data_IF_842450697788
#
_entry.id   IF_842450697788
#
_cell.length_a   1.000
_cell.length_b   1.000
_cell.length_c   1.000
_cell.angle_alpha   90.00
_cell.angle_beta   90.00
_cell.angle_gamma   90.00
#
_symmetry.space_group_name_H-M   'P 1'
#
loop_
_entity.id
_entity.type
_entity.pdbx_description
1 polymer ?
2 non-polymer ?
3 non-polymer ?
4 non-polymer ?
5 water ?
#
# COMPACT_ATOMS: atom_id res chain seq x y z
N UNK A 4 -24.12 -10.70 -17.01
CA UNK A 4 -23.23 -10.68 -15.77
C UNK A 4 -22.50 -9.33 -15.66
N UNK A 5 -22.94 -8.36 -14.84
CA UNK A 5 -22.42 -7.00 -14.92
C UNK A 5 -21.00 -6.90 -14.34
N UNK A 6 -20.18 -5.97 -14.85
CA UNK A 6 -18.81 -5.76 -14.32
C UNK A 6 -18.94 -5.01 -13.01
N UNK A 7 -18.13 -5.32 -11.98
CA UNK A 7 -18.29 -4.64 -10.72
C UNK A 7 -17.78 -3.20 -10.74
N UNK A 8 -18.37 -2.38 -9.88
CA UNK A 8 -17.97 -0.97 -9.65
C UNK A 8 -17.08 -0.93 -8.41
N UNK A 9 -17.15 -1.96 -7.57
CA UNK A 9 -16.44 -2.03 -6.27
C UNK A 9 -16.17 -3.49 -5.90
N UNK A 10 -14.99 -3.76 -5.34
CA UNK A 10 -14.60 -5.12 -4.87
C UNK A 10 -14.15 -4.98 -3.44
N UNK A 11 -14.11 -6.09 -2.73
CA UNK A 11 -13.49 -6.07 -1.40
C UNK A 11 -12.21 -6.88 -1.47
N UNK A 12 -11.22 -6.37 -0.74
CA UNK A 12 -9.86 -6.89 -0.77
C UNK A 12 -9.52 -7.18 0.68
N UNK A 13 -9.08 -8.40 0.94
CA UNK A 13 -8.46 -8.80 2.21
C UNK A 13 -6.94 -8.67 2.10
N UNK A 14 -6.34 -8.04 3.09
CA UNK A 14 -4.89 -7.94 3.27
C UNK A 14 -4.55 -8.60 4.58
N UNK A 15 -3.71 -9.62 4.54
CA UNK A 15 -3.17 -10.25 5.74
C UNK A 15 -1.68 -10.08 5.82
N UNK A 16 -1.19 -9.83 7.02
CA UNK A 16 0.27 -9.84 7.27
C UNK A 16 0.51 -10.67 8.54
N UNK A 17 1.39 -11.65 8.40
CA UNK A 17 1.75 -12.49 9.55
C UNK A 17 3.21 -12.86 9.49
N UNK A 18 3.93 -12.45 10.50
CA UNK A 18 5.28 -12.99 10.78
C UNK A 18 5.09 -14.29 11.57
N UNK A 19 5.41 -15.39 10.89
CA UNK A 19 5.10 -16.77 11.37
C UNK A 19 6.16 -17.27 12.34
N UNK A 20 7.25 -16.53 12.56
CA UNK A 20 8.28 -16.90 13.52
C UNK A 20 8.89 -18.26 13.20
N UNK A 21 8.98 -18.59 11.91
CA UNK A 21 9.63 -19.83 11.42
C UNK A 21 8.97 -21.07 12.06
N UNK A 22 7.67 -20.99 12.35
CA UNK A 22 6.89 -22.14 12.87
C UNK A 22 5.76 -22.42 11.91
N UNK A 23 5.41 -23.69 11.69
CA UNK A 23 4.21 -23.99 10.93
C UNK A 23 3.00 -23.42 11.64
N UNK A 24 1.96 -23.09 10.87
CA UNK A 24 0.76 -22.56 11.45
C UNK A 24 -0.01 -23.65 12.20
N UNK A 25 -1.01 -23.25 13.00
CA UNK A 25 -1.87 -24.23 13.63
C UNK A 25 -2.87 -24.74 12.60
N UNK A 26 -3.65 -25.76 12.95
CA UNK A 26 -4.54 -26.43 11.98
C UNK A 26 -5.66 -25.49 11.51
N UNK A 27 -6.07 -24.54 12.33
CA UNK A 27 -7.16 -23.60 11.97
C UNK A 27 -6.67 -22.15 12.00
N UNK A 28 -6.77 -21.45 10.88
CA UNK A 28 -6.36 -20.01 10.83
C UNK A 28 -7.53 -19.23 10.24
N UNK A 29 -8.73 -19.79 10.17
CA UNK A 29 -9.91 -19.09 9.58
C UNK A 29 -10.21 -17.73 10.21
N UNK A 30 -9.90 -17.55 11.50
CA UNK A 30 -10.14 -16.28 12.23
C UNK A 30 -9.45 -15.12 11.49
N UNK A 31 -8.28 -15.39 10.92
CA UNK A 31 -7.50 -14.36 10.19
C UNK A 31 -8.33 -13.85 9.00
N UNK A 32 -8.81 -14.76 8.17
CA UNK A 32 -9.49 -14.40 6.91
C UNK A 32 -10.88 -13.87 7.22
N UNK A 33 -11.43 -14.16 8.39
CA UNK A 33 -12.73 -13.66 8.86
C UNK A 33 -12.59 -12.31 9.60
N UNK A 34 -11.39 -11.77 9.76
CA UNK A 34 -11.18 -10.47 10.46
C UNK A 34 -11.83 -10.55 11.84
N UNK A 35 -11.53 -11.61 12.59
CA UNK A 35 -12.03 -11.83 13.97
C UNK A 35 -10.87 -11.72 14.95
N UNK A 36 -11.11 -11.05 16.09
CA UNK A 36 -10.14 -10.98 17.18
C UNK A 36 -10.28 -9.64 17.80
N UNK A 37 -9.18 -8.88 17.83
CA UNK A 37 -9.15 -7.52 18.42
C UNK A 37 -9.18 -6.47 17.32
N UNK A 38 -9.56 -5.25 17.67
CA UNK A 38 -9.47 -4.10 16.78
C UNK A 38 -10.78 -3.84 16.11
N UNK A 39 -10.72 -3.40 14.85
CA UNK A 39 -11.90 -3.15 14.00
C UNK A 39 -12.18 -4.45 13.25
N UNK A 40 -13.17 -5.20 13.72
CA UNK A 40 -13.45 -6.56 13.26
C UNK A 40 -14.67 -6.56 12.34
N UNK A 41 -14.79 -7.68 11.64
CA UNK A 41 -15.81 -7.88 10.63
C UNK A 41 -17.05 -8.45 11.30
N UNK A 42 -18.21 -7.98 10.86
CA UNK A 42 -19.51 -8.45 11.37
C UNK A 42 -19.69 -9.95 11.11
N UNK A 43 -20.22 -10.67 12.10
CA UNK A 43 -20.55 -12.12 11.96
C UNK A 43 -21.39 -12.39 10.72
N UNK A 44 -22.31 -11.49 10.40
CA UNK A 44 -23.29 -11.70 9.31
C UNK A 44 -22.57 -11.78 7.95
N UNK A 45 -21.31 -11.36 7.88
CA UNK A 45 -20.53 -11.38 6.62
C UNK A 45 -19.67 -12.64 6.48
N UNK A 46 -19.67 -13.53 7.45
CA UNK A 46 -18.64 -14.60 7.51
C UNK A 46 -18.64 -15.43 6.22
N UNK A 47 -19.80 -15.65 5.60
CA UNK A 47 -19.81 -16.54 4.42
C UNK A 47 -19.51 -15.77 3.14
N UNK A 48 -19.44 -14.46 3.21
CA UNK A 48 -19.38 -13.61 2.00
C UNK A 48 -17.90 -13.60 1.64
N UNK A 49 -17.48 -14.11 0.48
CA UNK A 49 -16.06 -14.08 0.18
C UNK A 49 -15.68 -12.65 -0.21
N UNK A 50 -14.45 -12.31 0.13
CA UNK A 50 -13.76 -11.15 -0.45
C UNK A 50 -13.48 -11.51 -1.90
N UNK A 51 -13.35 -10.47 -2.73
CA UNK A 51 -12.99 -10.67 -4.17
C UNK A 51 -11.55 -11.13 -4.32
N UNK A 52 -10.65 -10.55 -3.55
CA UNK A 52 -9.20 -10.81 -3.65
C UNK A 52 -8.69 -10.95 -2.23
N UNK A 53 -7.90 -11.99 -1.96
CA UNK A 53 -7.18 -12.14 -0.69
C UNK A 53 -5.69 -12.01 -1.00
N UNK A 54 -5.03 -11.13 -0.27
CA UNK A 54 -3.58 -10.94 -0.44
C UNK A 54 -2.98 -11.26 0.90
N UNK A 55 -2.09 -12.25 0.92
CA UNK A 55 -1.53 -12.85 2.17
C UNK A 55 -0.01 -12.67 2.19
N UNK A 56 0.47 -11.78 3.07
CA UNK A 56 1.90 -11.54 3.25
C UNK A 56 2.38 -12.27 4.46
N UNK A 57 3.40 -13.08 4.30
CA UNK A 57 4.07 -13.72 5.45
C UNK A 57 5.53 -13.31 5.50
N UNK A 58 6.03 -13.33 6.70
CA UNK A 58 7.47 -13.14 7.02
C UNK A 58 7.87 -14.31 7.89
N UNK A 59 9.15 -14.67 7.85
CA UNK A 59 9.70 -15.83 8.60
C UNK A 59 8.80 -17.04 8.31
N UNK A 60 8.40 -17.21 7.04
CA UNK A 60 7.49 -18.29 6.63
C UNK A 60 8.33 -19.54 6.37
N UNK A 61 8.11 -20.62 7.14
CA UNK A 61 8.94 -21.83 7.00
C UNK A 61 8.39 -22.84 5.98
N UNK A 62 7.25 -22.55 5.43
CA UNK A 62 6.54 -23.48 4.52
C UNK A 62 7.05 -23.32 3.09
N UNK A 63 6.88 -24.35 2.29
CA UNK A 63 7.03 -24.26 0.85
C UNK A 63 5.81 -23.49 0.33
N UNK A 64 5.92 -22.95 -0.87
CA UNK A 64 4.80 -22.28 -1.55
C UNK A 64 3.65 -23.29 -1.67
N UNK A 65 3.96 -24.53 -2.01
CA UNK A 65 2.89 -25.53 -2.20
C UNK A 65 2.18 -25.75 -0.86
N UNK A 66 2.94 -25.92 0.22
CA UNK A 66 2.35 -26.19 1.54
C UNK A 66 1.46 -25.03 1.94
N UNK A 67 1.95 -23.80 1.81
CA UNK A 67 1.14 -22.62 2.23
C UNK A 67 -0.08 -22.46 1.34
N UNK A 68 0.05 -22.59 0.03
CA UNK A 68 -1.11 -22.48 -0.87
C UNK A 68 -2.21 -23.48 -0.49
N UNK A 69 -1.81 -24.73 -0.23
CA UNK A 69 -2.69 -25.80 0.26
C UNK A 69 -3.53 -25.26 1.42
N UNK A 70 -2.84 -24.75 2.45
CA UNK A 70 -3.46 -24.31 3.70
C UNK A 70 -4.36 -23.12 3.44
N UNK A 71 -3.92 -22.19 2.61
CA UNK A 71 -4.73 -21.00 2.34
C UNK A 71 -5.99 -21.42 1.60
N UNK A 72 -5.84 -22.17 0.52
CA UNK A 72 -7.03 -22.52 -0.30
C UNK A 72 -8.05 -23.32 0.51
N UNK A 73 -7.59 -24.29 1.30
CA UNK A 73 -8.42 -25.10 2.24
C UNK A 73 -9.20 -24.14 3.14
N UNK A 74 -8.49 -23.21 3.78
CA UNK A 74 -9.05 -22.28 4.79
C UNK A 74 -10.15 -21.42 4.14
N UNK A 75 -9.90 -20.89 2.94
CA UNK A 75 -10.90 -20.04 2.26
C UNK A 75 -12.06 -20.90 1.81
N UNK A 76 -11.79 -22.11 1.32
CA UNK A 76 -12.89 -23.01 0.87
C UNK A 76 -13.80 -23.32 2.07
N UNK A 77 -13.21 -23.58 3.24
CA UNK A 77 -14.01 -23.90 4.44
C UNK A 77 -14.88 -22.70 4.83
N UNK A 78 -14.33 -21.51 4.76
CA UNK A 78 -15.06 -20.25 5.11
C UNK A 78 -16.17 -19.96 4.09
N UNK A 79 -15.88 -20.08 2.81
CA UNK A 79 -16.73 -19.45 1.76
C UNK A 79 -17.41 -20.47 0.87
N UNK A 80 -16.94 -21.72 0.88
CA UNK A 80 -17.31 -22.77 -0.11
C UNK A 80 -16.85 -22.40 -1.51
N UNK A 81 -15.91 -21.48 -1.63
CA UNK A 81 -15.38 -21.07 -2.96
C UNK A 81 -13.96 -21.61 -3.08
N UNK A 82 -13.64 -22.19 -4.24
CA UNK A 82 -12.28 -22.62 -4.58
C UNK A 82 -11.58 -21.46 -5.25
N UNK A 83 -10.71 -20.77 -4.51
CA UNK A 83 -10.07 -19.55 -5.04
C UNK A 83 -9.01 -19.93 -6.05
N UNK A 84 -8.78 -19.06 -7.01
CA UNK A 84 -7.73 -19.20 -8.03
C UNK A 84 -6.50 -18.47 -7.53
N UNK A 85 -5.37 -19.06 -7.81
CA UNK A 85 -4.07 -18.46 -7.50
C UNK A 85 -3.72 -17.45 -8.57
N UNK A 86 -3.62 -16.17 -8.23
CA UNK A 86 -3.23 -15.10 -9.17
C UNK A 86 -1.72 -15.08 -9.26
N UNK A 87 -1.07 -15.07 -8.10
CA UNK A 87 0.40 -14.98 -8.05
C UNK A 87 0.90 -15.40 -6.68
N UNK A 88 2.12 -15.87 -6.66
CA UNK A 88 2.83 -16.21 -5.42
C UNK A 88 4.29 -15.88 -5.65
N UNK A 89 4.91 -15.20 -4.71
CA UNK A 89 6.31 -14.81 -4.92
C UNK A 89 6.98 -14.79 -3.56
N UNK A 90 8.15 -15.40 -3.49
CA UNK A 90 8.89 -15.57 -2.23
C UNK A 90 10.31 -15.06 -2.40
N UNK A 91 10.74 -14.27 -1.43
CA UNK A 91 12.18 -13.89 -1.28
C UNK A 91 12.58 -14.40 0.08
N UNK A 92 13.51 -15.34 0.11
CA UNK A 92 13.94 -15.95 1.38
C UNK A 92 12.70 -16.47 2.11
N UNK A 93 12.33 -15.89 3.25
CA UNK A 93 11.15 -16.34 4.04
C UNK A 93 10.04 -15.29 4.04
N UNK A 94 10.11 -14.35 3.10
CA UNK A 94 9.10 -13.30 2.86
C UNK A 94 8.25 -13.68 1.66
N UNK A 95 6.95 -13.80 1.86
CA UNK A 95 6.12 -14.35 0.79
C UNK A 95 4.86 -13.52 0.62
N UNK A 96 4.41 -13.47 -0.62
CA UNK A 96 3.11 -12.88 -0.95
C UNK A 96 2.32 -13.88 -1.80
N UNK A 97 1.06 -14.07 -1.42
CA UNK A 97 0.10 -14.88 -2.19
C UNK A 97 -1.09 -14.00 -2.53
N UNK A 98 -1.55 -14.05 -3.76
CA UNK A 98 -2.79 -13.38 -4.16
C UNK A 98 -3.71 -14.47 -4.70
N UNK A 99 -4.89 -14.52 -4.11
CA UNK A 99 -5.98 -15.44 -4.47
C UNK A 99 -7.17 -14.59 -4.86
N UNK A 100 -7.94 -15.06 -5.83
CA UNK A 100 -9.16 -14.33 -6.23
C UNK A 100 -10.29 -15.29 -6.56
N UNK A 101 -11.53 -14.80 -6.40
CA UNK A 101 -12.75 -15.54 -6.84
C UNK A 101 -12.50 -16.05 -8.25
N UNK A 102 -12.98 -17.26 -8.61
CA UNK A 102 -12.85 -17.73 -9.99
C UNK A 102 -13.53 -16.85 -11.05
N UNK A 103 -14.59 -16.16 -10.68
CA UNK A 103 -15.33 -15.27 -11.60
C UNK A 103 -14.43 -14.11 -12.02
N UNK A 104 -13.33 -13.83 -11.32
CA UNK A 104 -12.43 -12.72 -11.65
C UNK A 104 -11.28 -13.16 -12.56
N UNK A 105 -11.22 -14.44 -12.90
CA UNK A 105 -10.03 -14.98 -13.62
C UNK A 105 -9.74 -14.20 -14.90
N UNK A 106 -10.78 -13.81 -15.63
CA UNK A 106 -10.66 -13.11 -16.94
C UNK A 106 -10.84 -11.61 -16.76
N UNK A 107 -10.87 -11.12 -15.51
CA UNK A 107 -10.80 -9.66 -15.19
C UNK A 107 -9.37 -9.27 -14.80
N UNK A 108 -8.58 -10.25 -14.40
CA UNK A 108 -7.20 -10.02 -13.89
C UNK A 108 -6.23 -10.31 -15.02
N UNK A 109 -5.36 -9.36 -15.31
CA UNK A 109 -4.33 -9.51 -16.37
C UNK A 109 -3.08 -8.74 -15.98
N UNK A 110 -2.03 -8.82 -16.78
CA UNK A 110 -0.75 -8.10 -16.57
C UNK A 110 -0.25 -8.38 -15.16
N UNK A 111 -0.21 -9.64 -14.78
CA UNK A 111 0.25 -10.02 -13.43
C UNK A 111 1.76 -9.91 -13.44
N UNK A 112 2.30 -9.21 -12.43
CA UNK A 112 3.74 -8.94 -12.28
C UNK A 112 4.14 -9.23 -10.84
N UNK A 113 5.33 -9.80 -10.65
CA UNK A 113 5.90 -10.04 -9.30
C UNK A 113 7.29 -9.48 -9.32
N UNK A 114 7.74 -9.07 -8.15
CA UNK A 114 9.14 -8.65 -8.00
C UNK A 114 9.51 -8.67 -6.54
N UNK A 115 10.78 -8.50 -6.29
CA UNK A 115 11.27 -8.43 -4.91
C UNK A 115 12.42 -7.41 -4.88
N UNK A 116 12.65 -6.91 -3.69
CA UNK A 116 13.80 -6.07 -3.39
C UNK A 116 14.47 -6.62 -2.14
N UNK A 117 15.78 -6.78 -2.23
CA UNK A 117 16.64 -7.15 -1.10
C UNK A 117 17.21 -5.90 -0.48
N UNK A 118 16.98 -5.68 0.81
CA UNK A 118 17.44 -4.41 1.42
C UNK A 118 18.84 -4.60 2.03
N UNK A 119 19.59 -3.50 2.21
CA UNK A 119 20.85 -3.54 2.98
C UNK A 119 22.05 -3.97 2.15
N UNK A 120 23.26 -3.95 2.75
CA UNK A 120 24.58 -4.22 2.07
C UNK A 120 25.40 -5.16 2.96
N UNK A 121 25.81 -6.32 2.43
CA UNK A 121 26.79 -7.28 3.03
C UNK A 121 26.25 -7.86 4.35
N UNK A 122 26.67 -7.30 5.51
CA UNK A 122 26.12 -7.56 6.87
C UNK A 122 24.59 -7.65 6.85
N UNK A 123 23.94 -6.63 6.26
CA UNK A 123 22.49 -6.31 6.37
C UNK A 123 21.73 -6.89 5.15
N UNK A 124 22.43 -7.36 4.10
CA UNK A 124 21.81 -8.13 2.97
C UNK A 124 21.78 -9.61 3.35
N UNK A 125 20.59 -10.21 3.39
CA UNK A 125 20.49 -11.66 3.53
C UNK A 125 19.15 -12.13 4.06
N UNK A 126 18.39 -11.26 4.75
CA UNK A 126 17.03 -11.78 5.04
C UNK A 126 15.86 -10.79 5.00
N UNK A 127 16.13 -9.48 4.90
CA UNK A 127 15.10 -8.42 4.91
C UNK A 127 14.86 -7.93 3.48
N UNK A 128 13.65 -7.46 3.20
CA UNK A 128 13.32 -6.86 1.91
C UNK A 128 11.85 -6.96 1.69
N UNK A 129 11.45 -7.06 0.44
CA UNK A 129 10.03 -7.00 0.11
C UNK A 129 9.75 -7.85 -1.09
N UNK A 130 8.53 -8.34 -1.15
CA UNK A 130 8.00 -8.97 -2.36
C UNK A 130 6.77 -8.19 -2.74
N UNK A 131 6.42 -8.24 -4.00
CA UNK A 131 5.21 -7.57 -4.44
C UNK A 131 4.56 -8.20 -5.63
N UNK A 132 3.30 -7.87 -5.79
CA UNK A 132 2.44 -8.32 -6.90
C UNK A 132 1.69 -7.09 -7.41
N UNK A 133 1.57 -6.99 -8.71
CA UNK A 133 0.63 -6.04 -9.34
C UNK A 133 -0.12 -6.70 -10.47
N UNK A 134 -1.28 -6.14 -10.79
CA UNK A 134 -2.06 -6.59 -11.93
C UNK A 134 -3.11 -5.53 -12.22
N UNK A 135 -3.71 -5.67 -13.37
CA UNK A 135 -4.95 -4.96 -13.72
C UNK A 135 -6.12 -5.84 -13.29
N UNK A 136 -7.13 -5.20 -12.75
CA UNK A 136 -8.45 -5.75 -12.49
C UNK A 136 -9.39 -4.89 -13.33
N UNK A 137 -9.81 -5.39 -14.49
CA UNK A 137 -10.59 -4.55 -15.46
C UNK A 137 -9.80 -3.26 -15.66
N UNK A 138 -10.39 -2.10 -15.46
CA UNK A 138 -9.67 -0.84 -15.80
C UNK A 138 -8.88 -0.28 -14.63
N UNK A 139 -8.70 -1.06 -13.56
CA UNK A 139 -8.10 -0.58 -12.30
C UNK A 139 -6.79 -1.34 -12.12
N UNK A 140 -5.74 -0.59 -11.78
CA UNK A 140 -4.44 -1.21 -11.45
C UNK A 140 -4.35 -1.36 -9.93
N UNK A 141 -3.83 -2.52 -9.52
CA UNK A 141 -3.70 -2.88 -8.10
C UNK A 141 -2.25 -3.32 -7.86
N UNK A 142 -1.65 -2.81 -6.82
CA UNK A 142 -0.31 -3.21 -6.39
C UNK A 142 -0.32 -3.54 -4.93
N UNK A 143 0.52 -4.50 -4.58
CA UNK A 143 0.57 -5.06 -3.22
C UNK A 143 2.02 -5.33 -2.87
N UNK A 144 2.42 -4.86 -1.70
CA UNK A 144 3.82 -4.95 -1.24
C UNK A 144 3.79 -5.57 0.15
N UNK A 145 4.55 -6.63 0.33
CA UNK A 145 4.80 -7.28 1.63
C UNK A 145 6.26 -7.05 1.95
N UNK A 146 6.57 -6.24 2.95
CA UNK A 146 7.96 -5.96 3.35
C UNK A 146 8.20 -6.43 4.77
N UNK A 147 9.38 -6.99 4.97
CA UNK A 147 9.95 -7.33 6.28
C UNK A 147 11.13 -6.37 6.45
N UNK A 148 10.93 -5.30 7.22
CA UNK A 148 11.97 -4.26 7.33
C UNK A 148 12.92 -4.62 8.47
N UNK A 149 13.98 -3.86 8.59
CA UNK A 149 15.01 -4.07 9.61
C UNK A 149 14.38 -4.11 11.01
N UNK A 150 14.85 -5.00 11.86
CA UNK A 150 14.32 -5.15 13.25
C UNK A 150 15.13 -4.26 14.19
N UNK A 151 14.60 -4.10 15.38
CA UNK A 151 15.31 -3.45 16.50
C UNK A 151 14.75 -2.08 16.77
N UNK A 152 14.53 -1.75 18.04
CA UNK A 152 13.96 -0.45 18.40
C UNK A 152 14.85 0.73 17.96
N UNK A 153 16.15 0.49 17.88
CA UNK A 153 17.18 1.53 17.62
C UNK A 153 17.26 1.87 16.13
N UNK A 154 16.61 1.09 15.26
CA UNK A 154 16.86 1.13 13.80
C UNK A 154 15.71 1.73 13.00
N UNK A 155 15.01 2.73 13.51
CA UNK A 155 13.87 3.30 12.75
C UNK A 155 14.40 3.95 11.47
N UNK A 156 15.58 4.57 11.50
CA UNK A 156 16.14 5.23 10.32
C UNK A 156 16.44 4.19 9.23
N UNK A 157 16.98 3.03 9.62
CA UNK A 157 17.26 1.91 8.68
C UNK A 157 15.94 1.46 8.05
N UNK A 158 14.89 1.32 8.84
CA UNK A 158 13.56 0.96 8.32
C UNK A 158 13.13 2.00 7.29
N UNK A 159 13.33 3.26 7.59
CA UNK A 159 12.91 4.32 6.62
C UNK A 159 13.73 4.17 5.34
N UNK A 160 15.01 3.84 5.45
CA UNK A 160 15.88 3.64 4.28
C UNK A 160 15.36 2.41 3.53
N UNK A 161 14.96 1.37 4.25
CA UNK A 161 14.50 0.14 3.59
C UNK A 161 13.25 0.48 2.75
N UNK A 162 12.33 1.24 3.34
CA UNK A 162 11.12 1.72 2.66
C UNK A 162 11.49 2.38 1.32
N UNK A 163 12.44 3.32 1.36
CA UNK A 163 12.75 4.11 0.13
C UNK A 163 13.41 3.18 -0.90
N UNK A 164 14.29 2.27 -0.47
CA UNK A 164 14.86 1.29 -1.44
C UNK A 164 13.77 0.43 -2.05
N UNK A 165 12.83 -0.02 -1.26
CA UNK A 165 11.74 -0.87 -1.81
C UNK A 165 10.91 -0.06 -2.83
N UNK A 166 10.51 1.14 -2.41
CA UNK A 166 9.76 2.14 -3.20
C UNK A 166 10.43 2.30 -4.57
N UNK A 167 11.76 2.49 -4.56
CA UNK A 167 12.53 2.83 -5.75
C UNK A 167 12.68 1.64 -6.67
N UNK A 168 12.95 0.48 -6.11
CA UNK A 168 13.53 -0.63 -6.91
C UNK A 168 12.52 -1.73 -7.17
N UNK A 169 11.37 -1.73 -6.52
CA UNK A 169 10.40 -2.78 -6.80
C UNK A 169 9.77 -2.43 -8.14
N UNK A 170 9.92 -3.32 -9.12
CA UNK A 170 9.58 -3.02 -10.52
C UNK A 170 8.20 -3.60 -10.85
N UNK A 171 7.14 -3.04 -10.30
CA UNK A 171 5.78 -3.54 -10.53
C UNK A 171 5.07 -2.61 -11.48
N UNK A 172 3.93 -3.05 -12.01
CA UNK A 172 3.06 -2.19 -12.80
C UNK A 172 3.64 -1.88 -14.16
N UNK A 173 3.11 -0.85 -14.79
CA UNK A 173 3.36 -0.55 -16.22
C UNK A 173 4.73 0.12 -16.32
N UNK A 174 5.71 -0.55 -16.94
CA UNK A 174 7.09 -0.01 -17.08
C UNK A 174 7.12 1.18 -18.05
N UNK A 175 6.05 1.39 -18.83
CA UNK A 175 5.96 2.61 -19.67
C UNK A 175 5.81 3.84 -18.77
N UNK A 176 5.42 3.63 -17.50
CA UNK A 176 5.33 4.74 -16.53
C UNK A 176 6.71 4.98 -15.92
N UNK A 177 7.70 5.23 -16.79
CA UNK A 177 9.11 5.14 -16.38
C UNK A 177 9.45 6.20 -15.35
N UNK A 178 8.92 7.45 -15.33
CA UNK A 178 9.30 8.39 -14.29
C UNK A 178 8.75 8.03 -12.90
N UNK A 179 7.84 7.07 -12.85
CA UNK A 179 7.03 6.83 -11.65
C UNK A 179 7.49 5.59 -10.92
N UNK A 180 7.59 5.70 -9.60
CA UNK A 180 7.79 4.51 -8.75
C UNK A 180 6.44 3.88 -8.38
N UNK A 181 6.48 2.81 -7.58
CA UNK A 181 5.22 2.10 -7.24
C UNK A 181 4.24 3.01 -6.50
N UNK A 182 4.67 4.11 -5.87
CA UNK A 182 3.73 4.98 -5.14
C UNK A 182 2.89 5.82 -6.12
N UNK A 183 3.10 5.71 -7.42
CA UNK A 183 2.23 6.37 -8.42
C UNK A 183 1.73 5.43 -9.49
N UNK A 184 2.12 4.17 -9.53
CA UNK A 184 1.76 3.32 -10.69
C UNK A 184 0.38 2.70 -10.57
N UNK A 185 -0.26 2.77 -9.42
CA UNK A 185 -1.50 1.99 -9.19
C UNK A 185 -2.66 2.83 -8.71
N UNK A 186 -3.84 2.48 -9.19
CA UNK A 186 -5.10 3.05 -8.68
C UNK A 186 -5.13 2.88 -7.16
N UNK A 187 -4.78 1.66 -6.71
CA UNK A 187 -4.76 1.29 -5.29
C UNK A 187 -3.45 0.53 -5.04
N UNK A 188 -2.70 1.00 -4.05
CA UNK A 188 -1.46 0.36 -3.61
C UNK A 188 -1.61 0.01 -2.13
N UNK A 189 -1.40 -1.24 -1.81
CA UNK A 189 -1.47 -1.69 -0.39
C UNK A 189 -0.07 -2.09 -0.02
N UNK A 190 0.43 -1.56 1.08
CA UNK A 190 1.76 -1.92 1.57
C UNK A 190 1.64 -2.37 3.01
N UNK A 191 2.12 -3.55 3.28
CA UNK A 191 1.91 -4.23 4.57
C UNK A 191 3.16 -5.03 4.85
N UNK A 192 3.19 -5.58 6.05
CA UNK A 192 4.26 -6.49 6.42
C UNK A 192 4.65 -6.36 7.87
N UNK A 193 5.73 -7.04 8.20
CA UNK A 193 6.43 -6.80 9.47
C UNK A 193 7.31 -5.59 9.24
N UNK A 194 6.72 -4.41 9.41
CA UNK A 194 7.47 -3.16 9.20
C UNK A 194 8.39 -2.90 10.37
N UNK A 195 8.17 -3.53 11.50
CA UNK A 195 9.17 -3.62 12.59
C UNK A 195 9.37 -2.29 13.30
N UNK A 196 8.47 -1.32 13.13
CA UNK A 196 8.52 -0.11 13.96
C UNK A 196 8.02 -0.44 15.37
N UNK A 197 8.64 0.18 16.38
CA UNK A 197 8.43 -0.19 17.78
C UNK A 197 7.82 0.96 18.56
N UNK A 198 7.33 0.60 19.73
CA UNK A 198 6.85 1.60 20.72
C UNK A 198 8.11 2.05 21.45
N UNK A 199 8.53 3.29 21.20
CA UNK A 199 9.83 3.83 21.69
C UNK A 199 9.62 4.45 23.08
N UNK A 200 9.56 3.59 24.09
CA UNK A 200 9.44 3.99 25.50
C UNK A 200 10.65 3.38 26.19
N UNK A 201 11.04 3.89 27.37
CA UNK A 201 12.20 3.33 28.06
C UNK A 201 11.94 1.85 28.41
N UNK A 202 12.99 1.02 28.33
CA UNK A 202 12.87 -0.46 28.49
C UNK A 202 12.42 -0.80 29.92
N UNK A 203 12.68 0.09 30.89
CA UNK A 203 12.27 -0.09 32.30
C UNK A 203 10.80 0.31 32.50
N UNK A 204 10.11 0.77 31.44
CA UNK A 204 8.64 0.91 31.45
C UNK A 204 7.94 -0.34 30.90
N UNK A 205 8.64 -1.46 30.67
CA UNK A 205 8.05 -2.66 30.05
C UNK A 205 6.81 -3.09 30.82
N UNK A 206 6.86 -3.14 32.14
CA UNK A 206 5.73 -3.70 32.92
C UNK A 206 4.60 -2.69 32.83
N UNK A 207 4.91 -1.40 32.80
CA UNK A 207 3.88 -0.34 32.68
C UNK A 207 3.18 -0.51 31.34
N UNK A 208 3.95 -0.76 30.30
CA UNK A 208 3.34 -0.98 28.96
C UNK A 208 2.39 -2.18 29.00
N UNK A 209 2.85 -3.27 29.55
CA UNK A 209 2.03 -4.50 29.66
C UNK A 209 0.71 -4.19 30.38
N UNK A 210 0.77 -3.42 31.47
CA UNK A 210 -0.45 -3.12 32.26
C UNK A 210 -1.36 -2.20 31.43
N UNK A 211 -0.81 -1.30 30.61
CA UNK A 211 -1.64 -0.47 29.69
C UNK A 211 -2.32 -1.40 28.68
N UNK A 212 -1.57 -2.34 28.14
CA UNK A 212 -2.19 -3.32 27.18
C UNK A 212 -3.32 -4.10 27.84
N UNK A 213 -3.11 -4.59 29.06
CA UNK A 213 -4.17 -5.35 29.77
C UNK A 213 -5.41 -4.50 29.99
N UNK A 214 -5.29 -3.18 30.13
CA UNK A 214 -6.42 -2.26 30.33
C UNK A 214 -7.00 -1.83 28.98
N UNK A 215 -6.40 -2.30 27.88
CA UNK A 215 -6.81 -1.85 26.51
C UNK A 215 -6.69 -0.33 26.39
N UNK A 216 -5.68 0.26 27.01
CA UNK A 216 -5.44 1.71 26.98
C UNK A 216 -4.23 1.87 26.09
N UNK A 217 -4.46 2.03 24.79
CA UNK A 217 -3.36 2.05 23.79
C UNK A 217 -2.87 3.47 23.52
N UNK A 218 -3.54 4.52 23.99
CA UNK A 218 -3.28 5.91 23.55
C UNK A 218 -1.84 6.31 23.86
N UNK A 219 -1.37 6.02 25.09
CA UNK A 219 -0.04 6.45 25.54
C UNK A 219 1.01 5.57 24.89
N UNK A 220 0.62 4.41 24.35
CA UNK A 220 1.60 3.60 23.61
C UNK A 220 1.67 4.10 22.17
N UNK A 221 0.52 4.27 21.51
CA UNK A 221 0.52 4.69 20.09
C UNK A 221 1.18 6.06 19.92
N UNK A 222 1.12 6.93 20.93
CA UNK A 222 1.78 8.25 20.84
C UNK A 222 3.29 8.07 20.74
N UNK A 223 3.83 6.86 21.00
CA UNK A 223 5.27 6.56 20.92
C UNK A 223 5.55 5.56 19.83
N UNK A 224 4.53 5.17 19.05
CA UNK A 224 4.75 4.22 17.95
C UNK A 224 5.64 4.89 16.91
N UNK A 225 6.73 4.22 16.57
CA UNK A 225 7.69 4.87 15.66
C UNK A 225 7.08 5.06 14.27
N UNK A 226 6.23 4.19 13.78
CA UNK A 226 5.69 4.40 12.44
C UNK A 226 4.77 5.64 12.44
N UNK A 227 3.92 5.78 13.45
CA UNK A 227 3.03 6.96 13.54
C UNK A 227 3.90 8.22 13.64
N UNK A 228 4.96 8.22 14.43
CA UNK A 228 5.74 9.45 14.68
C UNK A 228 6.58 9.74 13.44
N UNK A 229 7.24 8.76 12.84
CA UNK A 229 8.01 8.96 11.60
C UNK A 229 7.10 9.44 10.46
N UNK A 230 5.87 8.91 10.39
CA UNK A 230 4.89 9.33 9.36
C UNK A 230 4.47 10.78 9.63
N UNK A 231 4.22 11.13 10.89
CA UNK A 231 3.85 12.54 11.25
C UNK A 231 4.95 13.49 10.79
N UNK A 232 6.23 13.10 10.96
CA UNK A 232 7.37 13.97 10.61
C UNK A 232 7.76 13.79 9.14
N UNK A 233 6.96 13.04 8.38
CA UNK A 233 7.12 12.94 6.91
C UNK A 233 8.47 12.30 6.60
N UNK A 234 8.85 11.32 7.41
CA UNK A 234 10.13 10.62 7.19
C UNK A 234 9.89 9.33 6.41
N UNK A 235 8.65 8.87 6.28
CA UNK A 235 8.39 7.54 5.70
C UNK A 235 6.93 7.49 5.33
N UNK A 236 6.57 6.69 4.35
CA UNK A 236 5.19 6.42 3.97
C UNK A 236 4.43 7.75 3.74
N UNK A 237 5.08 8.71 3.12
CA UNK A 237 4.41 9.97 2.82
C UNK A 237 3.25 9.70 1.85
N UNK A 238 2.08 10.23 2.17
CA UNK A 238 0.84 10.19 1.36
C UNK A 238 0.17 8.83 1.41
N UNK A 239 0.58 7.98 2.36
CA UNK A 239 -0.14 6.71 2.63
C UNK A 239 -1.12 6.91 3.77
N UNK A 240 -2.14 6.06 3.82
CA UNK A 240 -3.17 6.01 4.90
C UNK A 240 -2.90 4.80 5.77
N UNK A 241 -3.30 4.88 7.04
CA UNK A 241 -3.40 3.71 7.91
C UNK A 241 -4.66 3.93 8.73
N UNK A 242 -5.46 2.88 8.88
CA UNK A 242 -6.64 2.84 9.77
C UNK A 242 -6.15 3.00 11.22
N UNK A 243 -6.95 3.63 12.07
CA UNK A 243 -6.64 3.74 13.49
C UNK A 243 -6.45 2.34 14.07
N UNK A 244 -5.42 2.20 14.89
CA UNK A 244 -5.11 0.94 15.58
C UNK A 244 -5.91 0.86 16.87
N UNK A 245 -6.68 -0.20 17.01
CA UNK A 245 -7.53 -0.42 18.20
C UNK A 245 -7.33 -1.83 18.74
N UNK A 246 -6.23 -2.49 18.37
CA UNK A 246 -5.88 -3.87 18.79
C UNK A 246 -4.58 -3.78 19.58
N UNK A 247 -4.34 -4.77 20.41
CA UNK A 247 -3.12 -4.82 21.23
C UNK A 247 -1.91 -4.97 20.31
N UNK A 248 -0.72 -4.51 20.77
CA UNK A 248 0.52 -4.81 20.08
C UNK A 248 0.61 -6.28 19.69
N UNK A 249 1.09 -6.52 18.47
CA UNK A 249 1.07 -7.86 17.87
C UNK A 249 2.39 -8.58 18.07
N UNK A 250 3.31 -7.98 18.79
CA UNK A 250 4.68 -8.48 19.02
C UNK A 250 5.14 -7.94 20.37
N UNK A 251 5.95 -8.66 21.17
CA UNK A 251 6.45 -10.00 20.95
C UNK A 251 5.79 -10.92 21.99
N UNK A 252 5.07 -11.94 21.54
CA UNK A 252 4.35 -12.86 22.44
C UNK A 252 5.18 -14.10 22.74
N UNK A 253 5.00 -14.65 23.92
CA UNK A 253 5.37 -16.06 24.17
C UNK A 253 4.49 -16.93 23.28
N UNK A 254 5.04 -17.94 22.66
CA UNK A 254 4.27 -18.84 21.78
C UNK A 254 3.32 -19.68 22.59
N UNK A 255 2.24 -20.12 21.93
CA UNK A 255 1.20 -21.09 22.38
C UNK A 255 0.22 -20.44 23.38
N UNK A 256 0.41 -19.19 23.74
CA UNK A 256 -0.57 -18.41 24.50
C UNK A 256 -0.63 -17.04 23.84
N UNK A 257 -1.55 -16.17 24.20
CA UNK A 257 -1.37 -14.71 23.97
C UNK A 257 -1.37 -13.97 25.32
N UNK A 258 -1.19 -14.70 26.41
CA UNK A 258 -1.30 -14.09 27.75
C UNK A 258 -0.03 -13.35 28.14
N UNK A 259 1.09 -13.59 27.45
CA UNK A 259 2.39 -13.04 27.90
C UNK A 259 3.15 -12.40 26.74
N UNK A 260 3.58 -11.17 26.96
CA UNK A 260 4.58 -10.50 26.13
C UNK A 260 5.97 -10.87 26.62
N UNK A 261 6.81 -11.35 25.71
CA UNK A 261 8.21 -11.79 25.93
C UNK A 261 9.10 -10.65 25.48
N UNK A 262 9.41 -9.75 26.39
CA UNK A 262 10.13 -8.50 26.02
C UNK A 262 11.59 -8.43 26.45
N UNK A 263 11.98 -9.24 27.44
CA UNK A 263 13.31 -9.18 28.12
C UNK A 263 14.42 -9.52 27.13
N UNK A 264 15.60 -8.92 27.30
CA UNK A 264 16.76 -9.20 26.44
C UNK A 264 17.26 -10.61 26.78
N UNK A 265 17.61 -11.34 25.75
CA UNK A 265 18.03 -12.75 25.77
C UNK A 265 19.19 -12.88 24.76
N UNK A 266 20.04 -13.90 24.93
CA UNK A 266 21.05 -14.19 23.87
C UNK A 266 20.36 -14.28 22.52
N UNK A 267 19.20 -14.93 22.47
CA UNK A 267 18.48 -15.20 21.21
C UNK A 267 18.03 -13.88 20.55
N UNK A 268 17.89 -12.80 21.32
CA UNK A 268 17.48 -11.48 20.75
C UNK A 268 18.70 -10.61 20.47
N UNK A 269 19.92 -11.15 20.60
CA UNK A 269 21.10 -10.29 20.52
C UNK A 269 21.17 -9.34 21.67
N UNK A 270 20.64 -9.74 22.82
CA UNK A 270 20.58 -8.91 24.05
C UNK A 270 19.84 -7.60 23.77
N UNK A 271 18.77 -7.69 22.98
CA UNK A 271 17.85 -6.57 22.67
C UNK A 271 16.53 -6.79 23.40
N UNK A 272 15.96 -5.72 23.94
CA UNK A 272 14.59 -5.74 24.47
C UNK A 272 13.67 -5.65 23.26
N UNK A 273 12.56 -6.34 23.39
CA UNK A 273 11.44 -6.26 22.42
C UNK A 273 10.22 -5.79 23.19
N UNK A 274 10.17 -4.51 23.53
CA UNK A 274 8.96 -3.95 24.16
C UNK A 274 7.78 -4.22 23.20
N UNK A 275 6.58 -4.50 23.76
CA UNK A 275 5.38 -4.69 22.97
C UNK A 275 5.22 -3.59 21.94
N UNK A 276 5.04 -4.01 20.71
CA UNK A 276 5.04 -3.11 19.55
C UNK A 276 4.02 -3.54 18.49
N UNK A 277 3.60 -2.55 17.72
CA UNK A 277 2.76 -2.79 16.52
C UNK A 277 3.67 -2.96 15.30
N UNK A 278 4.38 -4.09 15.23
CA UNK A 278 5.33 -4.35 14.13
C UNK A 278 4.58 -4.59 12.81
N UNK A 279 3.36 -5.11 12.91
CA UNK A 279 2.65 -5.76 11.78
C UNK A 279 1.54 -4.83 11.29
N UNK A 280 1.65 -4.29 10.08
CA UNK A 280 0.86 -3.11 9.68
C UNK A 280 0.36 -3.26 8.26
N UNK A 281 -0.71 -2.54 7.97
CA UNK A 281 -1.26 -2.41 6.60
C UNK A 281 -1.51 -0.93 6.35
N UNK A 282 -0.90 -0.43 5.31
CA UNK A 282 -1.12 0.94 4.81
C UNK A 282 -1.57 0.90 3.35
N UNK A 283 -2.13 2.00 2.89
CA UNK A 283 -2.55 2.03 1.48
C UNK A 283 -2.42 3.42 0.93
N UNK A 284 -2.44 3.47 -0.38
CA UNK A 284 -2.46 4.75 -1.08
C UNK A 284 -3.22 4.54 -2.36
N UNK A 285 -4.26 5.32 -2.54
CA UNK A 285 -5.08 5.24 -3.74
C UNK A 285 -5.02 6.59 -4.43
N UNK A 286 -5.29 6.59 -5.71
CA UNK A 286 -5.33 7.84 -6.48
C UNK A 286 -6.44 8.70 -5.90
N UNK A 287 -6.29 10.03 -6.05
CA UNK A 287 -7.24 10.98 -5.51
C UNK A 287 -8.67 10.70 -5.99
N UNK A 288 -9.60 10.76 -5.05
CA UNK A 288 -11.08 10.67 -5.26
C UNK A 288 -11.48 9.30 -5.76
N UNK A 289 -10.62 8.29 -5.58
CA UNK A 289 -11.10 6.93 -5.82
C UNK A 289 -11.66 6.39 -4.50
N UNK A 290 -12.75 5.65 -4.61
CA UNK A 290 -13.36 5.04 -3.40
C UNK A 290 -12.41 4.01 -2.81
N UNK A 291 -12.07 4.16 -1.54
CA UNK A 291 -11.33 3.12 -0.79
C UNK A 291 -11.73 3.30 0.65
N UNK A 292 -12.30 2.30 1.23
CA UNK A 292 -12.77 2.40 2.62
C UNK A 292 -12.27 1.17 3.39
N UNK A 293 -11.55 1.39 4.47
CA UNK A 293 -11.10 0.28 5.35
C UNK A 293 -12.31 -0.21 6.15
N UNK A 294 -12.62 -1.50 5.99
CA UNK A 294 -13.77 -2.18 6.66
C UNK A 294 -13.31 -2.86 7.95
N UNK A 295 -12.04 -3.26 8.04
CA UNK A 295 -11.50 -3.99 9.21
C UNK A 295 -10.00 -3.74 9.30
N UNK A 296 -9.49 -3.77 10.51
CA UNK A 296 -8.06 -3.60 10.81
C UNK A 296 -7.88 -4.10 12.23
N UNK A 297 -7.29 -5.28 12.34
CA UNK A 297 -7.25 -5.90 13.66
C UNK A 297 -6.25 -7.03 13.69
N UNK A 298 -6.24 -7.74 14.81
CA UNK A 298 -5.32 -8.88 14.96
C UNK A 298 -6.12 -10.07 15.44
N UNK A 299 -5.65 -11.27 15.11
CA UNK A 299 -6.29 -12.49 15.66
C UNK A 299 -5.80 -12.69 17.10
N UNK A 300 -6.63 -13.38 17.86
CA UNK A 300 -6.41 -13.75 19.27
C UNK A 300 -6.14 -15.23 19.44
N UNK A 301 -6.40 -16.06 18.42
CA UNK A 301 -6.44 -17.53 18.59
C UNK A 301 -5.38 -18.21 17.76
N UNK A 302 -4.45 -17.48 17.14
CA UNK A 302 -3.37 -18.13 16.34
C UNK A 302 -2.08 -17.78 17.06
N UNK A 303 -1.43 -18.77 17.68
CA UNK A 303 -0.41 -18.56 18.73
C UNK A 303 0.89 -19.31 18.44
N UNK A 304 1.10 -19.80 17.20
CA UNK A 304 2.32 -20.55 16.84
C UNK A 304 3.52 -19.63 16.72
N UNK A 305 3.30 -18.34 16.50
CA UNK A 305 4.37 -17.36 16.31
C UNK A 305 4.44 -16.42 17.50
N UNK A 306 5.54 -15.71 17.56
CA UNK A 306 5.72 -14.62 18.55
C UNK A 306 5.05 -13.36 18.01
N UNK A 307 4.48 -13.40 16.80
CA UNK A 307 3.58 -12.34 16.30
C UNK A 307 2.18 -12.92 16.16
N UNK A 308 1.17 -12.10 16.37
CA UNK A 308 -0.20 -12.36 15.93
C UNK A 308 -0.41 -11.85 14.51
N UNK A 309 -1.12 -12.64 13.69
CA UNK A 309 -1.61 -12.15 12.39
C UNK A 309 -2.41 -10.87 12.50
N UNK A 310 -2.24 -10.04 11.48
CA UNK A 310 -3.00 -8.79 11.28
C UNK A 310 -3.81 -8.98 10.01
N UNK A 311 -5.03 -8.46 10.05
CA UNK A 311 -5.95 -8.39 8.92
C UNK A 311 -6.37 -6.95 8.71
N UNK A 312 -6.62 -6.63 7.45
CA UNK A 312 -7.32 -5.40 7.05
C UNK A 312 -8.16 -5.75 5.84
N UNK A 313 -9.36 -5.20 5.79
CA UNK A 313 -10.17 -5.37 4.58
C UNK A 313 -10.59 -4.01 4.08
N UNK A 314 -10.81 -3.96 2.79
CA UNK A 314 -11.10 -2.72 2.09
C UNK A 314 -12.16 -2.92 1.04
N UNK A 315 -13.02 -1.92 0.91
CA UNK A 315 -13.93 -1.75 -0.25
C UNK A 315 -13.22 -0.79 -1.22
N UNK A 316 -12.90 -1.25 -2.43
CA UNK A 316 -12.08 -0.51 -3.41
C UNK A 316 -12.87 -0.31 -4.69
N UNK A 317 -12.96 0.93 -5.10
CA UNK A 317 -13.61 1.26 -6.36
C UNK A 317 -12.80 0.72 -7.51
N UNK A 318 -13.50 0.15 -8.50
CA UNK A 318 -12.93 -0.40 -9.74
C UNK A 318 -13.74 0.11 -10.91
N UNK A 319 -13.08 0.17 -12.05
CA UNK A 319 -13.74 0.62 -13.29
C UNK A 319 -13.73 -0.52 -14.28
N UNK A 320 -14.67 -0.48 -15.22
CA UNK A 320 -14.81 -1.47 -16.32
C UNK A 320 -13.73 -1.21 -17.37
N UNK A 321 -13.46 -2.20 -18.21
CA UNK A 321 -12.59 -2.06 -19.39
C UNK A 321 -13.42 -1.39 -20.50
N UNK A 322 -13.27 -0.09 -20.68
CA UNK A 322 -14.16 0.71 -21.55
C UNK A 322 -13.84 0.52 -23.04
N UNK A 323 -14.89 0.31 -23.84
CA UNK A 323 -14.86 0.27 -25.33
C UNK A 323 -15.93 1.26 -25.86
N UNK A 324 -15.49 2.18 -26.70
CA UNK A 324 -16.37 3.09 -27.52
C UNK A 324 -16.21 2.72 -29.00
N UNK A 325 -17.00 3.38 -29.85
CA UNK A 325 -16.92 3.24 -31.34
C UNK A 325 -15.55 3.75 -31.80
N UNK A 326 -15.02 4.76 -31.09
CA UNK A 326 -13.69 5.39 -31.30
C UNK A 326 -12.64 4.61 -30.48
N UNK A 327 -12.20 5.13 -29.32
CA UNK A 327 -11.14 4.48 -28.53
C UNK A 327 -11.65 3.21 -27.85
N UNK A 328 -10.78 2.25 -27.46
CA UNK A 328 -9.35 2.24 -27.84
C UNK A 328 -8.97 2.09 -29.32
N UNK A 329 -7.84 2.69 -29.70
CA UNK A 329 -7.19 2.57 -31.03
C UNK A 329 -7.38 3.79 -31.89
N UNK A 330 -7.98 4.82 -31.33
CA UNK A 330 -7.99 6.18 -31.91
C UNK A 330 -8.31 7.13 -30.76
N UNK A 331 -8.27 8.43 -31.03
CA UNK A 331 -8.74 9.50 -30.11
C UNK A 331 -10.26 9.65 -30.28
N UNK A 332 -10.88 10.47 -29.44
CA UNK A 332 -12.31 10.82 -29.51
C UNK A 332 -12.38 12.35 -29.58
N UNK A 333 -12.41 12.91 -30.78
CA UNK A 333 -12.33 14.38 -31.02
C UNK A 333 -13.19 15.10 -29.96
N UNK A 334 -14.22 14.45 -29.42
CA UNK A 334 -15.21 15.12 -28.55
C UNK A 334 -14.62 15.38 -27.16
N UNK A 335 -13.39 14.89 -26.90
CA UNK A 335 -12.72 14.94 -25.58
C UNK A 335 -11.45 15.77 -25.62
N UNK A 336 -11.17 16.54 -24.57
CA UNK A 336 -9.88 17.24 -24.45
C UNK A 336 -9.64 17.60 -22.98
N UNK A 337 -8.36 17.68 -22.65
CA UNK A 337 -7.93 18.14 -21.31
C UNK A 337 -6.98 19.33 -21.51
N UNK A 338 -7.35 20.46 -20.94
CA UNK A 338 -6.55 21.68 -21.02
C UNK A 338 -6.14 22.04 -19.60
N UNK A 339 -4.88 22.46 -19.48
CA UNK A 339 -4.25 23.03 -18.27
C UNK A 339 -4.05 24.54 -18.47
N UNK A 340 -4.46 25.34 -17.47
CA UNK A 340 -4.35 26.82 -17.51
C UNK A 340 -3.55 27.26 -16.28
N UNK A 341 -2.78 28.36 -16.38
CA UNK A 341 -2.15 29.06 -15.24
C UNK A 341 -1.44 28.01 -14.34
N UNK A 342 -0.76 27.04 -14.93
CA UNK A 342 -0.08 25.97 -14.15
C UNK A 342 1.36 26.35 -13.82
N UNK A 343 1.76 26.01 -12.60
CA UNK A 343 3.17 26.18 -12.20
C UNK A 343 3.55 25.08 -11.24
N UNK A 344 4.80 24.67 -11.37
CA UNK A 344 5.43 23.74 -10.42
C UNK A 344 6.26 24.59 -9.47
N UNK A 345 6.22 24.27 -8.19
CA UNK A 345 7.10 24.86 -7.16
C UNK A 345 8.02 23.73 -6.75
N UNK A 346 9.32 23.89 -6.92
CA UNK A 346 10.29 22.80 -6.65
C UNK A 346 11.21 23.24 -5.54
N UNK A 347 11.56 22.29 -4.68
CA UNK A 347 12.54 22.48 -3.59
C UNK A 347 14.00 22.43 -4.10
N UNK A 348 14.24 22.01 -5.33
CA UNK A 348 15.59 21.88 -5.92
C UNK A 348 16.39 23.19 -5.85
N UNK A 349 17.69 23.06 -5.61
CA UNK A 349 18.63 24.21 -5.66
C UNK A 349 19.21 24.31 -7.07
N UNK A 350 18.85 23.40 -7.97
CA UNK A 350 19.38 23.37 -9.36
C UNK A 350 18.76 24.52 -10.16
N UNK A 351 19.49 24.99 -11.18
CA UNK A 351 19.00 25.86 -12.28
C UNK A 351 19.28 25.11 -13.59
N UNK A 352 18.32 24.27 -13.99
CA UNK A 352 18.12 23.68 -15.34
C UNK A 352 16.73 24.13 -15.78
N UNK A 353 16.44 24.05 -17.07
CA UNK A 353 15.06 24.16 -17.58
C UNK A 353 14.34 22.83 -17.24
N UNK A 354 13.04 22.92 -17.06
CA UNK A 354 12.15 21.76 -16.79
C UNK A 354 11.05 21.68 -17.84
N UNK A 355 10.64 20.44 -18.12
CA UNK A 355 9.45 20.14 -18.95
C UNK A 355 8.61 19.14 -18.19
N UNK A 356 7.35 19.02 -18.59
CA UNK A 356 6.45 18.01 -17.98
C UNK A 356 6.27 16.83 -18.90
N UNK A 357 5.96 15.70 -18.28
CA UNK A 357 5.34 14.56 -18.99
C UNK A 357 4.00 14.25 -18.35
N UNK A 358 2.97 14.09 -19.19
CA UNK A 358 1.63 13.65 -18.77
C UNK A 358 1.48 12.20 -19.16
N UNK A 359 1.25 11.32 -18.20
CA UNK A 359 1.04 9.89 -18.46
C UNK A 359 -0.35 9.49 -18.01
N UNK A 360 -1.09 8.80 -18.86
CA UNK A 360 -2.43 8.32 -18.46
C UNK A 360 -2.89 7.26 -19.42
N UNK A 361 -3.57 6.24 -18.90
CA UNK A 361 -4.26 5.20 -19.70
C UNK A 361 -5.32 5.82 -20.62
N UNK A 362 -5.79 7.04 -20.32
CA UNK A 362 -6.78 7.73 -21.19
C UNK A 362 -6.07 8.33 -22.40
N UNK A 363 -4.73 8.31 -22.47
CA UNK A 363 -3.93 8.79 -23.65
C UNK A 363 -3.35 7.61 -24.41
N UNK A 364 -3.15 7.76 -25.73
CA UNK A 364 -2.54 6.69 -26.56
C UNK A 364 -1.10 6.51 -26.09
N UNK A 365 -0.43 7.59 -25.74
CA UNK A 365 0.93 7.51 -25.16
C UNK A 365 1.21 8.84 -24.45
N UNK A 366 2.26 8.87 -23.66
CA UNK A 366 2.50 10.04 -22.77
C UNK A 366 2.80 11.27 -23.63
N UNK A 367 2.59 12.41 -23.03
CA UNK A 367 2.74 13.71 -23.73
C UNK A 367 3.82 14.51 -23.01
N UNK A 368 4.75 15.06 -23.78
CA UNK A 368 5.89 15.86 -23.28
C UNK A 368 5.64 17.34 -23.62
N UNK A 369 5.60 18.20 -22.60
CA UNK A 369 5.37 19.65 -22.77
C UNK A 369 6.66 20.30 -23.26
N UNK A 370 6.49 21.57 -23.65
CA UNK A 370 7.56 22.57 -23.82
C UNK A 370 8.15 22.83 -22.43
N UNK A 371 9.36 23.39 -22.42
CA UNK A 371 10.00 23.88 -21.17
C UNK A 371 9.16 25.00 -20.56
N UNK A 372 9.04 25.00 -19.25
CA UNK A 372 8.45 26.09 -18.49
C UNK A 372 9.43 27.24 -18.35
N UNK A 373 8.96 28.34 -17.80
CA UNK A 373 9.81 29.52 -17.51
C UNK A 373 10.12 29.57 -16.02
N UNK A 374 11.41 29.49 -15.68
CA UNK A 374 11.86 29.54 -14.26
C UNK A 374 11.72 30.95 -13.74
N UNK A 375 11.12 31.11 -12.57
CA UNK A 375 11.23 32.34 -11.77
C UNK A 375 11.71 31.95 -10.37
N UNK A 376 12.21 32.93 -9.62
CA UNK A 376 12.53 32.82 -8.17
C UNK A 376 11.24 33.07 -7.38
N UNK A 377 10.85 32.14 -6.49
CA UNK A 377 9.82 32.35 -5.45
C UNK A 377 10.31 33.24 -4.31
N UNK A 378 9.38 33.86 -3.57
CA UNK A 378 9.68 34.93 -2.57
C UNK A 378 10.40 34.38 -1.33
N UNK A 379 10.40 33.05 -1.13
CA UNK A 379 11.00 32.39 0.07
C UNK A 379 12.15 31.48 -0.35
N UNK A 380 12.76 31.70 -1.53
CA UNK A 380 13.94 30.96 -2.02
C UNK A 380 13.65 29.95 -3.14
N UNK A 381 12.38 29.55 -3.34
CA UNK A 381 11.98 28.36 -4.14
C UNK A 381 12.25 28.56 -5.63
N UNK A 382 12.31 27.47 -6.39
CA UNK A 382 12.20 27.54 -7.86
C UNK A 382 10.72 27.40 -8.28
N UNK A 383 10.20 28.36 -9.05
CA UNK A 383 8.82 28.28 -9.59
C UNK A 383 8.97 28.14 -11.10
N UNK A 384 8.41 27.08 -11.65
CA UNK A 384 8.48 26.78 -13.10
C UNK A 384 7.09 27.10 -13.63
N UNK A 385 6.96 28.16 -14.42
CA UNK A 385 5.65 28.62 -14.95
C UNK A 385 5.40 27.96 -16.31
N UNK A 386 4.23 27.39 -16.52
CA UNK A 386 3.85 26.77 -17.82
C UNK A 386 2.86 27.63 -18.60
N UNK A 387 2.32 28.65 -17.96
CA UNK A 387 1.29 29.54 -18.49
C UNK A 387 0.13 28.74 -19.08
N UNK A 388 -0.15 29.02 -20.35
CA UNK A 388 -1.22 28.41 -21.15
C UNK A 388 -0.50 27.68 -22.28
N UNK A 389 0.78 27.37 -22.06
CA UNK A 389 1.71 26.77 -23.05
C UNK A 389 1.53 25.24 -23.08
N UNK A 390 0.85 24.64 -22.10
CA UNK A 390 0.80 23.14 -21.97
C UNK A 390 -0.01 22.55 -23.12
N UNK A 391 0.38 21.35 -23.63
CA UNK A 391 -0.33 20.72 -24.74
C UNK A 391 -1.77 20.39 -24.32
N UNK A 392 -2.67 20.46 -25.30
CA UNK A 392 -4.07 20.01 -25.14
C UNK A 392 -4.05 18.48 -25.22
N UNK A 393 -4.49 17.77 -24.17
CA UNK A 393 -4.41 16.29 -24.17
C UNK A 393 -5.66 15.76 -24.85
N UNK A 394 -5.47 14.75 -25.66
CA UNK A 394 -6.51 14.13 -26.52
C UNK A 394 -6.80 12.75 -25.97
N UNK A 395 -7.84 12.59 -25.12
CA UNK A 395 -8.14 11.28 -24.58
C UNK A 395 -8.70 10.35 -25.67
N UNK A 396 -8.52 9.04 -25.46
CA UNK A 396 -8.90 7.96 -26.41
C UNK A 396 -10.43 7.78 -26.40
N UNK A 397 -11.08 8.20 -25.32
CA UNK A 397 -12.54 8.03 -25.10
C UNK A 397 -13.04 9.34 -24.48
N UNK A 398 -14.14 9.88 -24.96
CA UNK A 398 -14.68 11.20 -24.54
C UNK A 398 -15.86 11.00 -23.59
N UNK A 399 -16.40 9.78 -23.52
CA UNK A 399 -17.56 9.50 -22.66
C UNK A 399 -17.23 9.93 -21.24
N UNK A 400 -18.04 10.78 -20.60
CA UNK A 400 -17.77 11.23 -19.23
C UNK A 400 -17.77 10.09 -18.23
N UNK A 401 -18.55 9.05 -18.47
CA UNK A 401 -18.61 7.89 -17.52
C UNK A 401 -17.23 7.26 -17.47
N UNK A 402 -16.49 7.40 -18.54
CA UNK A 402 -15.10 6.89 -18.57
C UNK A 402 -14.17 7.97 -18.04
N UNK A 403 -14.20 9.12 -18.70
CA UNK A 403 -13.09 10.10 -18.58
C UNK A 403 -13.04 10.64 -17.14
N UNK A 404 -14.18 10.87 -16.49
CA UNK A 404 -14.20 11.48 -15.15
C UNK A 404 -13.57 10.50 -14.12
N UNK A 405 -13.43 9.22 -14.45
CA UNK A 405 -12.85 8.22 -13.53
C UNK A 405 -11.34 8.09 -13.75
N UNK A 406 -10.74 8.88 -14.64
CA UNK A 406 -9.33 8.67 -15.00
C UNK A 406 -8.47 9.64 -14.18
N UNK A 407 -7.18 9.47 -14.33
CA UNK A 407 -6.13 10.24 -13.63
C UNK A 407 -4.99 10.53 -14.58
N UNK A 408 -4.38 11.70 -14.39
CA UNK A 408 -3.16 12.11 -15.13
C UNK A 408 -1.99 12.12 -14.15
N UNK A 409 -1.01 11.27 -14.42
CA UNK A 409 0.27 11.34 -13.70
C UNK A 409 1.10 12.43 -14.34
N UNK A 410 1.75 13.23 -13.51
CA UNK A 410 2.62 14.33 -13.98
C UNK A 410 4.01 14.07 -13.45
N UNK A 411 4.99 14.15 -14.34
CA UNK A 411 6.41 14.21 -13.96
C UNK A 411 6.98 15.52 -14.46
N UNK A 412 7.75 16.18 -13.62
CA UNK A 412 8.53 17.37 -14.03
C UNK A 412 9.97 16.90 -14.18
N UNK A 413 10.51 17.05 -15.40
CA UNK A 413 11.85 16.52 -15.71
C UNK A 413 12.82 17.64 -16.07
N UNK A 414 14.07 17.44 -15.74
CA UNK A 414 15.17 18.34 -16.14
C UNK A 414 15.37 18.19 -17.64
N UNK A 415 15.45 19.29 -18.38
CA UNK A 415 15.86 19.28 -19.82
C UNK A 415 17.29 18.75 -19.98
N UNK A 416 18.16 19.04 -19.01
CA UNK A 416 19.61 18.73 -19.06
C UNK A 416 19.77 17.20 -18.93
N UNK A 417 18.99 16.56 -18.07
CA UNK A 417 19.31 15.17 -17.67
C UNK A 417 18.15 14.22 -17.97
N UNK A 418 16.96 14.73 -18.27
CA UNK A 418 15.71 13.96 -18.48
C UNK A 418 15.39 13.14 -17.20
N UNK A 419 15.89 13.54 -16.05
CA UNK A 419 15.61 12.84 -14.77
C UNK A 419 14.38 13.54 -14.21
N UNK A 420 13.44 12.78 -13.64
CA UNK A 420 12.28 13.37 -12.94
C UNK A 420 12.74 14.01 -11.63
N UNK A 421 12.32 15.22 -11.40
CA UNK A 421 12.48 15.91 -10.11
C UNK A 421 11.25 15.81 -9.25
N UNK A 422 10.16 15.35 -9.82
CA UNK A 422 8.91 15.32 -9.06
C UNK A 422 7.82 14.61 -9.83
N UNK A 423 7.02 13.86 -9.10
CA UNK A 423 5.92 13.07 -9.65
C UNK A 423 4.68 13.34 -8.80
N UNK A 424 3.55 13.34 -9.46
CA UNK A 424 2.25 13.56 -8.81
C UNK A 424 1.12 13.09 -9.69
N UNK A 425 -0.08 13.31 -9.21
CA UNK A 425 -1.27 12.73 -9.84
C UNK A 425 -2.44 13.67 -9.68
N UNK A 426 -3.18 13.82 -10.76
CA UNK A 426 -4.38 14.70 -10.83
C UNK A 426 -5.58 13.85 -11.21
N UNK A 427 -6.63 13.88 -10.40
CA UNK A 427 -7.93 13.23 -10.71
C UNK A 427 -8.69 14.05 -11.75
N UNK A 428 -9.33 13.35 -12.66
CA UNK A 428 -10.33 13.99 -13.59
C UNK A 428 -11.77 13.91 -13.06
N UNK A 429 -11.94 13.57 -11.78
CA UNK A 429 -13.26 13.45 -11.10
C UNK A 429 -13.73 14.85 -10.71
N UNK A 430 -13.92 15.73 -11.71
CA UNK A 430 -14.15 17.18 -11.51
C UNK A 430 -15.59 17.47 -11.06
N UNK A 431 -15.76 18.64 -10.47
CA UNK A 431 -17.07 19.19 -10.08
C UNK A 431 -17.88 19.57 -11.30
N UNK A 432 -17.23 19.85 -12.42
CA UNK A 432 -17.85 20.38 -13.65
C UNK A 432 -16.97 20.06 -14.84
N UNK A 433 -17.56 19.98 -16.03
CA UNK A 433 -16.80 19.95 -17.30
C UNK A 433 -16.95 21.30 -18.00
N UNK A 434 -16.08 21.54 -18.97
CA UNK A 434 -16.07 22.78 -19.79
C UNK A 434 -15.92 23.98 -18.86
N UNK A 435 -15.29 23.79 -17.70
CA UNK A 435 -15.19 24.80 -16.63
C UNK A 435 -13.75 24.82 -16.11
N UNK A 436 -13.16 26.00 -15.94
CA UNK A 436 -11.80 26.11 -15.35
C UNK A 436 -11.91 25.80 -13.87
N UNK A 437 -11.16 24.81 -13.40
CA UNK A 437 -11.26 24.42 -11.98
C UNK A 437 -9.86 24.25 -11.42
N UNK A 438 -9.65 24.56 -10.13
CA UNK A 438 -8.32 24.39 -9.55
C UNK A 438 -7.94 22.90 -9.52
N UNK A 439 -6.67 22.64 -9.81
CA UNK A 439 -6.02 21.32 -9.62
C UNK A 439 -4.76 21.51 -8.77
N UNK A 440 -4.36 20.43 -8.14
CA UNK A 440 -3.23 20.46 -7.21
C UNK A 440 -2.74 19.01 -7.07
N UNK A 441 -1.44 18.85 -7.01
CA UNK A 441 -0.83 17.62 -6.46
C UNK A 441 0.50 17.97 -5.79
N UNK A 442 0.82 17.35 -4.67
CA UNK A 442 2.20 17.42 -4.19
C UNK A 442 3.04 16.68 -5.24
N UNK A 443 4.32 16.98 -5.27
CA UNK A 443 5.28 16.26 -6.14
C UNK A 443 6.26 15.56 -5.23
N UNK A 444 6.56 14.31 -5.57
CA UNK A 444 7.56 13.56 -4.79
C UNK A 444 8.60 13.02 -5.75
N UNK A 445 9.73 12.65 -5.20
CA UNK A 445 10.73 11.86 -5.95
C UNK A 445 11.38 10.91 -4.96
N UNK A 446 11.46 9.63 -5.33
CA UNK A 446 11.83 8.55 -4.40
C UNK A 446 10.96 8.65 -3.15
N UNK A 447 9.73 9.08 -3.32
CA UNK A 447 8.71 9.06 -2.26
C UNK A 447 8.88 10.20 -1.28
N UNK A 448 9.84 11.08 -1.50
CA UNK A 448 10.04 12.27 -0.63
C UNK A 448 9.46 13.51 -1.30
N UNK A 449 8.94 14.44 -0.51
CA UNK A 449 8.37 15.69 -1.08
C UNK A 449 9.44 16.55 -1.77
N UNK A 450 9.22 16.91 -3.02
CA UNK A 450 10.16 17.74 -3.81
C UNK A 450 9.50 18.99 -4.36
N UNK A 451 8.21 19.16 -4.14
CA UNK A 451 7.55 20.37 -4.65
C UNK A 451 6.07 20.17 -4.74
N UNK A 452 5.47 20.97 -5.58
CA UNK A 452 4.02 21.02 -5.82
C UNK A 452 3.74 21.38 -7.27
N UNK A 453 2.60 20.95 -7.75
CA UNK A 453 2.09 21.33 -9.07
C UNK A 453 0.65 21.82 -8.85
N UNK A 454 0.36 23.01 -9.36
CA UNK A 454 -1.02 23.53 -9.21
C UNK A 454 -1.35 24.41 -10.41
N UNK A 455 -2.64 24.62 -10.62
CA UNK A 455 -3.09 25.41 -11.74
C UNK A 455 -4.55 25.20 -11.92
N UNK A 456 -4.98 25.21 -13.16
CA UNK A 456 -6.41 25.00 -13.42
C UNK A 456 -6.50 23.98 -14.54
N UNK A 457 -7.61 23.27 -14.54
CA UNK A 457 -7.94 22.28 -15.60
C UNK A 457 -9.28 22.70 -16.22
N UNK A 458 -9.46 22.30 -17.47
CA UNK A 458 -10.75 22.46 -18.19
C UNK A 458 -10.92 21.16 -18.94
N UNK A 459 -11.92 20.39 -18.56
CA UNK A 459 -12.16 19.06 -19.13
C UNK A 459 -13.37 19.11 -20.04
N UNK A 460 -13.19 18.68 -21.29
CA UNK A 460 -14.27 18.51 -22.30
C UNK A 460 -14.59 17.02 -22.42
N UNK A 461 -15.85 16.63 -22.20
CA UNK A 461 -16.31 15.26 -22.43
C UNK A 461 -17.37 15.36 -23.52
N UNK A 462 -17.84 14.21 -23.99
CA UNK A 462 -18.92 14.17 -25.01
C UNK A 462 -20.24 14.67 -24.40
N UNK A 463 -20.35 14.87 -23.09
CA UNK A 463 -21.60 15.47 -22.54
C UNK A 463 -21.42 16.98 -22.25
X LIG B 1 -1.66 11.39 4.24
X LIG B 1 -3.55 11.33 2.72
X LIG B 1 -4.26 12.26 3.54
X LIG B 1 -2.36 13.97 9.88
X LIG B 1 -1.85 13.06 8.80
X LIG B 1 -2.46 12.98 7.59
X LIG B 1 -1.89 12.10 6.66
X LIG B 1 -0.28 11.50 8.18
X LIG B 1 0.96 10.67 8.56
X LIG B 1 -2.53 10.56 3.32
X LIG B 1 -3.85 12.35 5.02
X LIG B 1 -0.80 11.38 7.00
X LIG B 1 -0.77 12.32 9.09
X LIG B 1 -2.44 11.96 5.37
X LIG C 1 -1.96 -1.29 -18.49
X LIG C 1 -1.86 -1.95 -20.87
X LIG C 1 -0.50 -2.36 -20.74
X LIG C 1 2.81 -4.77 -16.44
X LIG C 1 1.59 -3.90 -16.31
X LIG C 1 1.12 -3.23 -17.40
X LIG C 1 -0.02 -2.44 -17.25
X LIG C 1 -0.11 -2.99 -15.06
X LIG C 1 -0.81 -2.86 -13.68
X LIG C 1 -2.60 -2.02 -19.67
X LIG C 1 0.20 -1.55 -19.64
X LIG C 1 -0.62 -2.33 -16.08
X LIG C 1 0.97 -3.76 -15.15
X LIG C 1 -0.54 -1.71 -18.36
X LIG D 1 -9.04 3.49 -12.39
X LIG D 1 -10.06 2.42 -12.12
X LIG D 1 -9.64 4.90 -11.57
X LIG D 1 -9.44 4.08 -14.04
X LIG E 1 -3.27 5.69 -15.02
X LIG E 1 -4.00 6.28 -16.19
X LIG E 1 -1.74 5.11 -15.74
X LIG E 1 -2.60 7.05 -14.16
X LIG F 1 -0.12 12.71 -4.87
X LIG F 1 0.28 11.52 -5.68
X LIG F 1 -0.43 12.13 -3.24
X LIG F 1 -1.79 13.05 -5.36
X LIG G 1 -2.46 1.77 -21.08
X LIG G 1 -2.12 2.31 -19.69
X LIG G 1 -3.87 1.17 -21.05
X LIG G 1 -2.43 2.88 -22.11
X LIG G 1 -1.46 0.70 -21.48
#
# INVERSE_FOLDING_TARGET
SMEQPEPDMITIFIGTWNMGNAPPPKKITSWFLSKGQGKTRDDSADYIPHDIYVIGTQEDPLSEKEWLEILKHSLQEITSVTFKTVAIHTLWNIRIVVLAKPEHENRISHICTDNVKTGIANTLGNKGAVGVSFMFNGTSLGFVNSHLTSGSEKKLRRNQNYMNILRFLALGDKKLSPFNITHRFTHLFWFGDLNYRVDLPTWEAETIIQKIKQQQYADLLSHDQLLTERREQKVFLHFEEEEITFAPTYRFERLTRDKYAYTKQKATGMKYNLPSWCDRVLWKSYPLVHVVCQSYGSTSDIMTSDHSPVFATFEAGVTSQFVSKNGPGTVDSQGQIEFLRCYATLKTKSQTKFYLEFHSSCLESFVKSQEGENEEGSEGELVVKFGETLPKLKPIISDPEYLLDQHILISIKSSDSDESYGEGCIALRLEATETQLPIYTPLTHHGELTGHFQGEIKLQTSQ
WKS C10 N12 C13 C01 C02 C03 C04 C06 C07 C11 C14 N05 N08 N09
WKS C10 N12 C13 C01 C02 C03 C04 C06 C07 C11 C14 N05 N08 N09
DMS S O C1 C2
DMS S O C1 C2
DMS S O C1 C2
PO4 P O1 O2 O3 O4
#
